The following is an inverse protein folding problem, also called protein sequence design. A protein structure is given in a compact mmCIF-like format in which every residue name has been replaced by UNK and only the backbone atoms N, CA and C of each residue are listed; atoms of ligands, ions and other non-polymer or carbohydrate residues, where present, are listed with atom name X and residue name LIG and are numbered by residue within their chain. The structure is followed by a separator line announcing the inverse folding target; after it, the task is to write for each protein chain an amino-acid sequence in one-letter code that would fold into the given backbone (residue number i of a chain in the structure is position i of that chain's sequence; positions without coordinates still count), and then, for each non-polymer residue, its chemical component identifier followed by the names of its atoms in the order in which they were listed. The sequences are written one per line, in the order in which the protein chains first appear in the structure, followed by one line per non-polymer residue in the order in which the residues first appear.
data_IF_762582043969
#
_entry.id   IF_762582043969
#
_cell.length_a   1.000
_cell.length_b   1.000
_cell.length_c   1.000
_cell.angle_alpha   90.00
_cell.angle_beta   90.00
_cell.angle_gamma   90.00
#
_symmetry.space_group_name_H-M   'P 1'
#
loop_
_entity.id
_entity.type
_entity.pdbx_description
1 polymer ?
#
# COMPACT_ATOMS: atom_id res chain seq x y z
N UNK A 1 -7.33 -0.65 -6.62
CA UNK A 1 -6.18 -0.28 -5.42
C UNK A 1 -4.48 -0.78 -6.60
N UNK A 2 -3.59 -0.09 -6.13
CA UNK A 2 -2.63 -0.09 -6.88
C UNK A 2 -1.68 0.71 -6.13
N UNK A 3 -0.50 0.31 -5.50
CA UNK A 3 0.87 0.45 -5.51
C UNK A 3 1.84 1.30 -6.59
N UNK A 4 2.50 2.39 -6.23
CA UNK A 4 3.24 3.28 -6.88
C UNK A 4 4.76 3.20 -5.84
N UNK A 5 5.87 3.08 -6.95
CA UNK A 5 7.35 3.46 -6.35
C UNK A 5 8.04 3.92 -7.54
N UNK A 6 7.95 5.11 -7.73
CA UNK A 6 8.59 6.06 -8.56
C UNK A 6 7.97 5.91 -10.11
N UNK A 7 8.07 5.14 -10.68
CA UNK A 7 7.54 5.23 -11.95
C UNK A 7 6.90 3.52 -12.26
N UNK A 8 7.32 2.88 -11.06
CA UNK A 8 6.33 1.77 -11.35
C UNK A 8 5.60 1.47 -10.25
N UNK A 9 4.52 0.80 -11.04
CA UNK A 9 3.36 0.33 -10.88
C UNK A 9 2.77 -1.22 -10.52
N UNK A 10 2.14 -1.17 -9.65
CA UNK A 10 1.46 -3.25 -9.27
C UNK A 10 -0.28 -2.97 -8.53
N UNK A 11 -0.38 -3.78 -9.09
CA UNK A 11 -2.10 -4.39 -8.38
C UNK A 11 -1.48 -5.02 -6.80
N UNK A 12 -2.05 -3.99 -5.98
CA UNK A 12 -1.89 -4.18 -4.56
C UNK A 12 -2.34 -5.58 -3.62
N UNK A 13 -3.21 -6.21 -4.63
CA UNK A 13 -3.39 -7.38 -4.44
C UNK A 13 -2.88 -8.83 -4.88
N UNK A 14 -1.81 -8.38 -5.65
CA UNK A 14 -0.65 -9.60 -5.98
C UNK A 14 0.68 -9.38 -5.22
N UNK A 15 0.71 -10.48 -4.66
CA UNK A 15 2.30 -10.54 -3.64
C UNK A 15 3.27 -10.72 -4.35
N UNK A 16 3.30 -11.12 -5.47
CA UNK A 16 4.56 -11.14 -6.28
C UNK A 16 4.66 -9.58 -6.86
N UNK A 17 3.67 -9.16 -7.35
CA UNK A 17 3.79 -7.63 -8.10
C UNK A 17 4.54 -6.62 -6.77
N UNK A 18 3.89 -7.06 -5.49
CA UNK A 18 4.55 -6.02 -4.56
C UNK A 18 6.18 -6.47 -4.24
N UNK A 19 6.63 -7.81 -4.17
CA UNK A 19 7.93 -8.06 -4.05
C UNK A 19 8.48 -7.22 -5.14
N UNK A 20 8.20 -7.77 -6.39
CA UNK A 20 9.16 -6.86 -7.43
C UNK A 20 9.54 -5.60 -7.12
N UNK A 21 8.89 -4.86 -6.78
CA UNK A 21 8.65 -3.62 -5.95
C UNK A 21 9.99 -2.70 -5.31
N UNK A 22 10.91 -3.56 -4.90
CA UNK A 22 11.26 -4.40 -3.52
C UNK A 22 11.56 -2.76 -2.50
N UNK A 23 10.16 -2.47 -2.12
CA UNK A 23 9.82 -1.57 -1.16
C UNK A 23 10.68 -1.93 0.21
N UNK A 24 11.10 -1.31 0.68
CA UNK A 24 11.79 -1.55 2.23
C UNK A 24 11.80 -0.40 2.98
N UNK A 25 11.81 -0.21 4.20
CA UNK A 25 11.32 0.77 5.56
C UNK A 25 12.29 1.86 5.15
N UNK A 26 11.30 2.87 4.90
CA UNK A 26 11.49 4.40 4.52
C UNK A 26 11.42 4.92 3.16
N UNK A 27 11.29 3.58 2.36
CA UNK A 27 10.42 3.99 1.19
C UNK A 27 9.19 4.93 0.71
N UNK A 28 9.01 5.86 0.56
CA UNK A 28 7.86 6.79 0.21
C UNK A 28 7.43 5.68 -1.27
N UNK A 29 6.08 5.48 -0.81
CA UNK A 29 4.94 4.31 -1.93
C UNK A 29 4.20 5.90 -2.30
N UNK A 30 3.01 5.81 -2.88
CA UNK A 30 2.14 5.96 -3.24
C UNK A 30 0.67 5.25 -3.62
N UNK A 31 -0.26 5.25 -2.90
CA UNK A 31 -1.43 4.36 -2.89
C UNK A 31 -2.83 4.58 -3.74
N UNK A 32 -3.45 3.92 -4.84
CA UNK A 32 -4.45 4.83 -5.20
C UNK A 32 -5.68 3.80 -5.31
N UNK A 33 -6.43 3.82 -4.45
CA UNK A 33 -8.03 3.87 -5.03
C UNK A 33 -8.58 4.28 -6.08
N UNK A 34 -9.61 3.28 -6.79
CA UNK A 34 -10.73 4.02 -7.46
C UNK A 34 -11.73 2.70 -7.19
N UNK A 35 -13.39 3.46 -6.79
CA UNK A 35 -14.22 2.55 -6.27
C UNK A 35 -15.07 3.15 -5.51
N UNK A 36 -16.07 2.70 -4.68
CA UNK A 36 -17.23 3.35 -4.16
C UNK A 36 -16.34 3.32 -2.66
N UNK A 37 -15.64 2.57 -2.39
CA UNK A 37 -14.77 2.70 -0.96
C UNK A 37 -13.27 3.10 -0.71
N UNK A 38 -13.31 4.03 -1.56
CA UNK A 38 -11.96 4.72 -2.62
C UNK A 38 -10.68 5.04 -1.15
N UNK A 39 -11.90 6.19 -0.57
CA UNK A 39 -11.54 7.01 0.84
C UNK A 39 -11.20 6.10 1.62
N UNK A 40 -12.15 5.11 2.09
CA UNK A 40 -11.88 4.30 3.14
C UNK A 40 -10.57 3.03 3.16
N UNK A 41 -10.65 2.67 1.87
CA UNK A 41 -9.33 1.75 1.95
C UNK A 41 -8.08 2.16 1.51
N UNK A 42 -7.93 3.79 0.80
CA UNK A 42 -6.59 4.22 1.03
C UNK A 42 -6.28 4.83 2.73
N UNK A 43 -7.60 5.09 3.68
CA UNK A 43 -7.06 5.37 4.89
C UNK A 43 -6.96 4.19 5.58
N UNK A 44 -7.11 3.13 5.27
CA UNK A 44 -6.59 2.18 6.29
C UNK A 44 -5.28 1.45 5.78
N UNK A 45 -5.20 1.39 4.30
CA UNK A 45 -3.97 0.80 4.01
C UNK A 45 -2.69 1.95 4.36
N UNK A 46 -3.13 3.39 4.23
CA UNK A 46 -1.70 4.48 5.02
C UNK A 46 -1.96 3.97 6.56
N UNK A 47 -3.18 3.97 7.08
CA UNK A 47 -2.83 3.53 8.98
C UNK A 47 -2.32 2.25 8.96
N UNK A 48 -2.80 1.29 8.30
CA UNK A 48 -1.99 -0.07 8.25
C UNK A 48 -0.27 0.11 8.06
N UNK A 49 0.64 0.67 6.79
CA UNK A 49 2.05 1.15 6.72
C UNK A 49 2.59 1.62 7.54
N UNK A 50 1.99 3.06 7.83
CA UNK A 50 2.19 3.62 9.24
C UNK A 50 2.67 2.89 10.75
N UNK A 51 1.60 2.55 10.77
CA UNK A 51 1.57 1.65 12.12
C UNK A 51 2.72 0.01 12.20
N UNK A 52 3.88 0.38 10.80
CA UNK A 52 4.50 -0.99 10.92
C UNK A 52 4.03 -2.26 10.84
N UNK A 53 3.05 -2.36 10.21
CA UNK A 53 2.04 -3.77 10.36
C UNK A 53 2.01 -4.31 11.59
N UNK A 54 2.33 -3.58 12.94
CA UNK A 54 1.86 -3.66 13.94
C UNK A 54 0.52 -4.28 14.54
N UNK A 55 -0.08 -4.97 14.60
CA UNK A 55 -1.43 -5.39 15.45
C UNK A 55 -1.36 -4.91 16.83
N UNK A 56 -2.02 -3.42 16.52
CA UNK A 56 -2.66 -2.51 17.61
C UNK A 56 -3.68 -3.08 18.08
N UNK A 57 -4.34 -4.26 17.67
CA UNK A 57 -5.55 -4.52 17.74
C UNK A 57 -5.59 -5.69 18.78
N UNK A 58 -4.53 -5.56 20.00
CA UNK A 58 -4.51 -6.12 20.86
C UNK A 58 -4.85 -6.15 22.24
#
# INVERSE_FOLDING_TARGET
IWIEKEERRVNAKSLLGILSLGIVGGTAIRIIADGTDEEQAVASLVDLVESGFSDDNR
#
